data_IF_092874600504
#
_entry.id   IF_092874600504
#
_cell.length_a   1.000
_cell.length_b   1.000
_cell.length_c   1.000
_cell.angle_alpha   90.00
_cell.angle_beta   90.00
_cell.angle_gamma   90.00
#
_symmetry.space_group_name_H-M   'P 1'
#
loop_
_entity.id
_entity.type
_entity.pdbx_description
1 polymer ?
#
# COMPACT_ATOMS: atom_id res chain seq x y z
N UNK A 1 21.10 -3.48 -26.11
CA UNK A 1 22.00 -3.31 -27.52
C UNK A 1 23.32 -4.77 -27.38
N UNK A 2 22.73 -6.07 -27.47
CA UNK A 2 23.27 -7.37 -27.68
C UNK A 2 23.20 -7.94 -28.92
N UNK A 3 22.28 -7.65 -30.13
CA UNK A 3 22.07 -8.07 -31.38
C UNK A 3 23.53 -7.91 -32.13
N UNK A 4 24.49 -7.04 -31.80
CA UNK A 4 25.58 -7.10 -33.08
C UNK A 4 26.35 -8.17 -33.01
N UNK A 5 26.83 -8.75 -32.18
CA UNK A 5 28.14 -9.47 -31.77
C UNK A 5 27.59 -10.75 -31.99
N UNK A 6 26.35 -11.29 -32.23
CA UNK A 6 25.64 -12.76 -32.56
C UNK A 6 25.98 -12.51 -34.11
N UNK A 7 25.51 -11.90 -35.08
CA UNK A 7 25.82 -12.15 -36.23
C UNK A 7 26.98 -11.98 -36.88
N UNK A 8 27.69 -11.40 -36.25
CA UNK A 8 29.43 -10.84 -36.67
C UNK A 8 30.27 -12.52 -36.26
N UNK A 9 29.91 -13.08 -35.41
CA UNK A 9 30.01 -14.64 -35.07
C UNK A 9 29.34 -15.73 -35.92
N UNK A 10 28.72 -15.13 -35.92
CA UNK A 10 27.73 -16.01 -37.07
C UNK A 10 28.42 -16.23 -38.53
N UNK A 11 28.87 -14.66 -39.25
CA UNK A 11 29.49 -14.47 -40.63
C UNK A 11 30.85 -15.16 -40.22
N UNK A 12 31.60 -15.09 -39.40
CA UNK A 12 32.90 -15.33 -39.08
C UNK A 12 32.95 -16.96 -39.11
N UNK A 13 32.04 -17.47 -38.50
CA UNK A 13 32.15 -19.37 -38.70
C UNK A 13 31.72 -19.42 -40.23
N UNK A 14 30.71 -19.21 -40.22
CA UNK A 14 30.50 -19.15 -42.18
C UNK A 14 31.35 -19.15 -42.82
N UNK A 15 31.95 -17.62 -42.48
CA UNK A 15 33.19 -17.67 -43.74
C UNK A 15 34.51 -19.02 -43.37
N UNK A 16 34.60 -19.09 -42.38
CA UNK A 16 35.70 -19.86 -41.40
C UNK A 16 35.27 -21.69 -42.64
N UNK A 17 33.82 -21.85 -42.27
CA UNK A 17 33.62 -23.40 -42.51
C UNK A 17 33.52 -23.18 -44.31
N UNK A 18 33.17 -22.00 -44.98
CA UNK A 18 33.26 -21.68 -46.70
C UNK A 18 34.34 -22.11 -47.04
N UNK A 19 35.89 -21.02 -46.51
CA UNK A 19 37.23 -21.61 -46.78
C UNK A 19 37.33 -22.77 -46.29
N UNK A 20 36.93 -23.78 -45.34
CA UNK A 20 37.51 -24.97 -45.27
C UNK A 20 36.82 -26.03 -46.44
N UNK A 21 35.53 -25.55 -46.96
CA UNK A 21 35.05 -26.48 -47.77
C UNK A 21 35.79 -26.22 -49.01
N UNK A 22 36.13 -25.35 -49.31
CA UNK A 22 37.06 -24.31 -50.43
C UNK A 22 38.09 -25.36 -50.50
N UNK A 23 39.08 -25.41 -49.47
CA UNK A 23 40.24 -26.32 -49.11
C UNK A 23 40.69 -27.20 -49.62
N UNK A 24 39.34 -28.72 -49.19
CA UNK A 24 39.43 -29.64 -49.77
C UNK A 24 38.89 -29.96 -50.83
N UNK A 25 38.81 -28.89 -51.93
CA UNK A 25 38.05 -28.96 -53.16
C UNK A 25 39.05 -29.30 -54.17
N UNK A 26 39.05 -30.14 -55.14
CA UNK A 26 40.21 -30.64 -56.53
C UNK A 26 40.54 -29.38 -57.23
N UNK A 27 41.43 -28.87 -57.80
CA UNK A 27 42.32 -28.00 -58.61
C UNK A 27 41.40 -27.59 -59.37
N UNK A 28 40.31 -28.35 -60.37
CA UNK A 28 39.68 -28.36 -61.60
C UNK A 28 38.32 -27.95 -61.21
N UNK A 29 37.79 -28.04 -59.44
CA UNK A 29 36.24 -27.73 -59.35
C UNK A 29 36.85 -26.26 -58.82
N UNK A 30 37.93 -25.77 -57.81
CA UNK A 30 38.07 -24.27 -57.72
C UNK A 30 38.01 -23.81 -59.35
N UNK A 31 38.75 -24.42 -60.46
CA UNK A 31 38.78 -23.51 -61.31
C UNK A 31 37.35 -23.21 -61.75
N UNK A 32 36.70 -24.29 -61.89
CA UNK A 32 35.26 -24.13 -62.54
C UNK A 32 34.15 -23.16 -61.37
N UNK A 33 34.39 -23.15 -60.17
CA UNK A 33 34.22 -21.87 -58.92
C UNK A 33 34.30 -20.38 -59.56
N UNK A 34 35.67 -20.57 -59.80
CA UNK A 34 36.34 -18.96 -60.18
C UNK A 34 35.55 -18.22 -61.64
N UNK A 35 35.34 -19.55 -62.50
CA UNK A 35 34.45 -19.11 -63.84
C UNK A 35 32.87 -19.09 -63.59
N UNK A 36 32.10 -19.43 -62.66
CA UNK A 36 31.12 -19.70 -62.61
C UNK A 36 30.62 -19.31 -60.93
N UNK A 37 30.30 -17.96 -60.95
CA UNK A 37 29.65 -17.12 -59.44
C UNK A 37 28.74 -18.29 -58.68
N UNK A 38 27.56 -18.30 -59.62
CA UNK A 38 26.64 -19.29 -59.45
C UNK A 38 27.03 -20.87 -58.50
N UNK A 39 28.12 -21.40 -58.77
CA UNK A 39 28.54 -22.76 -58.13
C UNK A 39 29.00 -22.16 -56.29
N UNK A 40 29.62 -20.70 -56.31
CA UNK A 40 30.16 -19.98 -55.20
C UNK A 40 28.92 -19.88 -54.54
N UNK A 41 27.82 -19.34 -55.46
CA UNK A 41 26.20 -19.49 -54.33
C UNK A 41 25.80 -20.30 -53.68
N UNK A 42 26.06 -21.72 -54.70
CA UNK A 42 25.85 -23.02 -54.28
C UNK A 42 26.38 -23.32 -52.76
N UNK A 43 27.48 -23.00 -52.97
CA UNK A 43 28.25 -23.21 -51.74
C UNK A 43 27.95 -22.49 -50.42
N UNK A 44 27.59 -21.38 -50.79
CA UNK A 44 27.28 -20.66 -49.59
C UNK A 44 25.69 -21.30 -49.18
N UNK A 45 25.14 -20.95 -49.99
CA UNK A 45 23.48 -21.56 -49.59
C UNK A 45 23.84 -22.84 -48.33
N UNK A 46 24.47 -23.75 -49.45
CA UNK A 46 25.31 -24.94 -48.14
C UNK A 46 25.00 -25.13 -47.38
N UNK A 47 26.34 -24.19 -46.86
CA UNK A 47 26.11 -23.89 -45.25
C UNK A 47 25.39 -24.20 -44.44
N UNK A 48 25.66 -24.41 -43.39
CA UNK A 48 24.77 -25.13 -42.18
C UNK A 48 24.20 -23.61 -41.63
N UNK A 49 25.01 -22.47 -41.52
CA UNK A 49 24.80 -21.64 -41.04
C UNK A 49 23.60 -20.50 -42.01
N UNK A 50 23.64 -21.05 -43.12
CA UNK A 50 23.00 -19.66 -43.70
C UNK A 50 21.61 -20.95 -43.84
N UNK A 51 22.07 -22.18 -44.36
CA UNK A 51 20.73 -23.35 -44.08
C UNK A 51 19.69 -23.44 -43.26
N UNK A 52 20.36 -23.33 -41.82
CA UNK A 52 19.96 -23.48 -39.83
C UNK A 52 18.92 -21.85 -40.31
N UNK A 53 19.52 -20.28 -40.74
CA UNK A 53 18.80 -19.68 -40.60
C UNK A 53 16.99 -19.09 -40.91
N UNK A 54 16.08 -20.03 -41.67
CA UNK A 54 15.19 -20.22 -42.28
C UNK A 54 14.12 -20.23 -40.81
N UNK A 55 14.68 -21.57 -40.78
CA UNK A 55 14.19 -22.59 -39.19
C UNK A 55 14.53 -21.66 -37.93
N UNK A 56 15.47 -21.17 -38.00
CA UNK A 56 15.78 -20.09 -36.53
C UNK A 56 14.88 -19.45 -36.38
N UNK A 57 14.69 -18.41 -37.33
CA UNK A 57 14.07 -17.44 -38.35
C UNK A 57 12.03 -18.13 -37.70
N UNK A 58 12.03 -19.05 -37.97
CA UNK A 58 10.77 -19.75 -38.07
C UNK A 58 10.47 -19.63 -36.38
N UNK A 59 11.29 -20.54 -35.47
CA UNK A 59 11.23 -20.78 -34.09
C UNK A 59 11.29 -19.63 -33.45
N UNK A 60 12.14 -18.75 -33.82
CA UNK A 60 12.09 -17.36 -33.00
C UNK A 60 10.54 -16.62 -33.30
N UNK A 61 9.38 -17.02 -34.34
CA UNK A 61 8.84 -16.09 -34.58
C UNK A 61 7.53 -17.07 -33.63
N UNK A 62 7.54 -18.33 -33.70
CA UNK A 62 6.55 -18.86 -33.26
C UNK A 62 6.78 -18.49 -31.80
N UNK A 63 8.09 -19.14 -30.63
CA UNK A 63 8.18 -18.62 -30.02
C UNK A 63 8.05 -17.16 -29.42
N UNK A 64 8.10 -16.35 -30.58
CA UNK A 64 7.82 -14.96 -29.60
C UNK A 64 6.50 -14.60 -29.71
N UNK A 65 5.55 -15.25 -30.47
CA UNK A 65 3.72 -15.46 -31.07
C UNK A 65 3.28 -15.92 -29.63
N UNK A 66 3.82 -17.30 -29.38
CA UNK A 66 3.26 -17.57 -28.21
C UNK A 66 3.12 -17.05 -27.28
N UNK A 67 4.32 -16.16 -26.91
CA UNK A 67 5.29 -15.47 -25.56
C UNK A 67 3.99 -14.11 -25.38
N UNK A 68 3.67 -13.70 -26.28
CA UNK A 68 2.89 -12.14 -26.78
C UNK A 68 1.40 -12.52 -26.67
N UNK A 69 0.93 -14.05 -27.12
CA UNK A 69 -0.36 -14.58 -26.77
C UNK A 69 -0.69 -15.09 -25.25
N UNK A 70 0.81 -15.12 -24.27
CA UNK A 70 0.24 -15.57 -22.94
C UNK A 70 0.61 -14.52 -22.36
N UNK A 71 1.10 -13.18 -22.87
CA UNK A 71 0.88 -11.95 -21.85
C UNK A 71 -0.20 -10.98 -22.62
N UNK A 72 -0.41 -11.57 -23.99
CA UNK A 72 -2.45 -10.81 -23.66
C UNK A 72 -3.28 -11.82 -22.56
N UNK A 73 -3.58 -13.04 -22.38
CA UNK A 73 -4.10 -13.51 -21.62
C UNK A 73 -4.43 -13.57 -19.79
N UNK A 74 -2.96 -12.72 -20.16
CA UNK A 74 -2.48 -12.56 -18.34
C UNK A 74 -3.17 -11.25 -18.27
N UNK A 75 -2.90 -10.32 -19.07
CA UNK A 75 -3.47 -8.71 -18.81
C UNK A 75 -4.73 -8.43 -18.54
N UNK A 76 -5.78 -8.96 -18.73
CA UNK A 76 -6.89 -8.82 -18.45
C UNK A 76 -7.18 -8.90 -16.09
N UNK A 77 -6.55 -10.34 -15.96
CA UNK A 77 -6.08 -10.46 -14.64
C UNK A 77 -5.53 -9.61 -13.78
N UNK A 78 -4.22 -9.01 -14.70
CA UNK A 78 -3.56 -7.78 -14.20
C UNK A 78 -3.90 -6.66 -13.72
N UNK A 79 -4.77 -6.28 -14.96
CA UNK A 79 -5.35 -5.34 -14.64
C UNK A 79 -6.75 -5.07 -14.06
N UNK A 80 -7.04 -6.08 -13.96
CA UNK A 80 -8.27 -6.56 -12.34
C UNK A 80 -7.82 -6.35 -11.50
N UNK A 81 -6.79 -7.20 -11.10
CA UNK A 81 -6.06 -6.87 -9.95
C UNK A 81 -5.56 -5.59 -9.14
N UNK A 82 -5.14 -4.81 -10.11
CA UNK A 82 -4.70 -3.63 -10.15
C UNK A 82 -5.68 -2.43 -10.19
N UNK A 83 -6.91 -2.73 -10.42
CA UNK A 83 -8.39 -2.12 -10.01
C UNK A 83 -9.10 -2.21 -9.09
N UNK A 84 -8.78 -3.65 -8.24
CA UNK A 84 -9.16 -4.03 -7.09
C UNK A 84 -8.48 -3.50 -6.08
N UNK A 85 -7.21 -3.30 -6.23
CA UNK A 85 -6.21 -3.15 -5.25
C UNK A 85 -6.32 -1.41 -5.27
N UNK A 86 -6.65 -0.51 -6.41
CA UNK A 86 -6.93 0.83 -5.97
C UNK A 86 -7.98 0.87 -5.91
N UNK A 87 -9.51 0.34 -6.00
CA UNK A 87 -10.39 0.29 -4.92
C UNK A 87 -10.63 0.02 -4.05
N UNK A 88 -9.78 -0.89 -3.21
CA UNK A 88 -9.38 -1.03 -1.55
C UNK A 88 -8.61 -0.22 -0.50
N UNK A 89 -7.43 0.42 -1.77
CA UNK A 89 -6.64 1.41 -0.96
C UNK A 89 -7.66 2.73 -0.89
N UNK A 90 -8.37 3.32 -1.64
CA UNK A 90 -9.50 4.26 -1.94
C UNK A 90 -10.27 4.19 -0.54
N UNK A 91 -10.73 3.12 -0.54
CA UNK A 91 -12.08 2.55 0.30
C UNK A 91 -11.01 2.82 1.82
N UNK A 92 -10.41 2.14 1.86
CA UNK A 92 -9.35 1.91 3.24
C UNK A 92 -9.04 3.90 3.60
N UNK A 93 -8.64 4.24 2.91
CA UNK A 93 -8.19 5.74 3.06
C UNK A 93 -9.54 6.50 3.18
N UNK A 94 -10.65 6.61 2.58
CA UNK A 94 -11.97 6.44 3.09
C UNK A 94 -12.41 6.65 4.53
N UNK A 95 -12.35 5.44 4.94
CA UNK A 95 -12.25 4.56 5.96
C UNK A 95 -11.75 5.35 7.19
N UNK A 96 -9.88 5.61 7.15
CA UNK A 96 -9.19 5.84 7.83
C UNK A 96 -9.68 7.49 8.03
N UNK A 97 -10.15 8.14 7.17
CA UNK A 97 -10.55 9.54 7.13
C UNK A 97 -11.90 10.06 8.22
N UNK A 98 -12.77 8.86 8.07
CA UNK A 98 -14.17 8.80 8.88
C UNK A 98 -13.78 8.58 10.28
N UNK A 99 -12.82 7.82 10.56
CA UNK A 99 -12.42 7.58 11.81
C UNK A 99 -11.53 8.82 12.41
N UNK A 100 -10.89 9.37 11.69
CA UNK A 100 -10.00 10.58 12.13
C UNK A 100 -11.37 11.75 12.38
N UNK A 101 -12.33 11.52 11.77
CA UNK A 101 -13.35 12.65 11.60
C UNK A 101 -14.07 12.55 12.90
N UNK A 102 -14.36 10.64 13.29
CA UNK A 102 -15.20 10.79 14.15
C UNK A 102 -13.79 10.85 15.74
N UNK A 103 -13.02 10.35 16.11
CA UNK A 103 -11.94 10.57 16.94
C UNK A 103 -11.58 12.30 17.29
N UNK A 104 -11.49 13.17 16.17
CA UNK A 104 -11.29 14.47 16.22
C UNK A 104 -12.94 14.91 16.96
N UNK A 105 -14.09 14.18 16.97
CA UNK A 105 -15.51 14.85 17.57
C UNK A 105 -15.42 14.12 18.66
N UNK A 106 -14.66 12.88 18.77
CA UNK A 106 -14.66 12.27 20.56
C UNK A 106 -13.73 13.10 20.87
N UNK A 107 -12.74 13.58 20.91
CA UNK A 107 -11.93 14.23 21.45
C UNK A 107 -12.29 15.82 21.86
N UNK A 108 -13.24 16.50 21.04
CA UNK A 108 -13.92 17.78 21.45
C UNK A 108 -15.02 17.71 22.45
N UNK A 109 -16.05 16.38 22.22
CA UNK A 109 -16.98 16.09 23.65
C UNK A 109 -16.33 15.52 24.34
N UNK A 110 -14.92 15.13 24.69
CA UNK A 110 -14.11 14.32 25.71
C UNK A 110 -13.74 15.86 26.25
N UNK A 111 -13.47 16.72 25.56
CA UNK A 111 -12.39 18.26 26.08
C UNK A 111 -13.71 19.21 26.74
N UNK A 112 -14.64 19.33 25.56
CA UNK A 112 -16.08 20.15 26.45
C UNK A 112 -16.43 19.11 27.50
N UNK A 113 -16.82 17.85 27.68
CA UNK A 113 -17.34 17.46 28.52
C UNK A 113 -16.44 16.83 29.83
N UNK A 114 -15.51 17.21 29.74
CA UNK A 114 -13.93 16.88 30.62
C UNK A 114 -14.39 16.81 32.14
N UNK A 115 -14.15 16.12 33.10
CA UNK A 115 -14.59 16.06 34.29
C UNK A 115 -13.71 17.05 34.89
N UNK A 116 -12.83 17.46 34.56
CA UNK A 116 -12.39 18.79 34.92
C UNK A 116 -13.20 20.44 34.77
N UNK A 117 -13.74 20.42 33.86
CA UNK A 117 -13.98 21.82 33.09
C UNK A 117 -15.47 22.03 33.99
N UNK A 118 -15.96 20.22 33.91
CA UNK A 118 -17.30 20.10 35.17
C UNK A 118 -16.86 20.46 36.50
N UNK A 119 -16.41 20.21 36.79
CA UNK A 119 -15.60 20.83 38.44
C UNK A 119 -15.42 22.18 38.81
N UNK A 120 -14.67 23.01 37.51
CA UNK A 120 -14.31 24.12 37.30
C UNK A 120 -15.54 25.45 37.46
N UNK A 121 -16.45 25.14 36.42
CA UNK A 121 -17.85 25.50 36.27
C UNK A 121 -18.59 25.52 37.57
N UNK A 122 -18.89 23.75 38.01
CA UNK A 122 -19.43 23.79 39.53
C UNK A 122 -18.68 24.54 40.94
N UNK A 123 -17.26 24.53 40.31
CA UNK A 123 -16.70 25.51 41.88
C UNK A 123 -16.88 27.42 41.56
N UNK A 124 -17.21 27.52 40.14
CA UNK A 124 -17.54 29.02 40.05
C UNK A 124 -18.63 29.48 40.24
N UNK A 125 -20.10 28.16 40.20
CA UNK A 125 -21.20 28.12 40.30
C UNK A 125 -21.38 28.17 41.99
N UNK A 126 -20.34 27.46 42.48
CA UNK A 126 -20.40 27.27 44.69
C UNK A 126 -20.35 28.62 44.48
N UNK A 127 -19.21 29.69 44.30
CA UNK A 127 -18.68 30.64 44.37
C UNK A 127 -19.60 31.61 44.66
N UNK A 128 -20.04 31.93 43.50
CA UNK A 128 -21.60 32.84 43.11
C UNK A 128 -22.53 32.73 44.00
N UNK A 129 -22.93 31.02 44.31
CA UNK A 129 -24.03 31.12 45.80
C UNK A 129 -23.77 31.48 46.74
N UNK A 130 -22.53 31.42 47.03
CA UNK A 130 -21.34 32.10 48.43
C UNK A 130 -21.73 33.39 48.23
N UNK A 131 -21.24 34.39 47.04
CA UNK A 131 -21.09 35.80 46.66
C UNK A 131 -23.09 36.04 47.41
N UNK A 132 -23.85 35.35 46.60
CA UNK A 132 -24.99 36.03 46.50
C UNK A 132 -25.82 36.22 48.29
N UNK A 133 -24.92 34.94 49.10
CA UNK A 133 -25.62 34.74 50.16
C UNK A 133 -24.64 36.19 51.01
N UNK A 134 -23.47 36.79 50.69
CA UNK A 134 -22.92 37.64 51.17
C UNK A 134 -24.00 38.86 50.70
N UNK A 135 -24.51 39.17 49.38
CA UNK A 135 -25.38 39.87 49.33
C UNK A 135 -26.33 39.88 50.59
N UNK A 136 -27.25 38.77 50.63
CA UNK A 136 -28.02 38.51 51.62
C UNK A 136 -27.84 39.45 52.76
N UNK A 137 -26.08 39.08 52.79
CA UNK A 137 -26.23 39.54 54.45
C UNK A 137 -26.23 40.94 54.56
N UNK A 138 -25.28 41.61 53.73
CA UNK A 138 -25.12 43.35 53.52
C UNK A 138 -26.36 44.06 53.59
N UNK A 139 -27.46 43.60 52.95
CA UNK A 139 -28.74 44.01 52.55
C UNK A 139 -29.90 43.74 53.85
N UNK A 140 -29.45 42.41 54.92
CA UNK A 140 -29.77 42.72 56.30
C UNK A 140 -28.97 43.79 57.22
N UNK A 141 -27.94 43.85 56.88
CA UNK A 141 -27.15 44.88 57.90
C UNK A 141 -27.53 46.78 57.24
N UNK A 142 -27.82 46.37 56.35
CA UNK A 142 -28.78 47.76 55.47
C UNK A 142 -29.81 48.31 56.36
N UNK A 143 -30.86 47.34 56.18
CA UNK A 143 -32.45 47.17 56.71
C UNK A 143 -32.70 47.01 55.87
N UNK A 144 -32.67 46.53 54.12
CA UNK A 144 -33.29 46.78 52.86
C UNK A 144 -34.44 45.30 53.35
N UNK A 145 -33.64 44.22 54.08
CA UNK A 145 -34.53 42.64 54.20
C UNK A 145 -34.75 42.56 55.71
N UNK A 146 -36.32 41.99 55.19
CA UNK A 146 -36.18 41.30 56.83
C UNK A 146 -35.78 40.23 57.40
N UNK A 147 -35.41 39.82 58.59
CA UNK A 147 -35.00 38.94 59.27
C UNK A 147 -35.72 37.56 59.22
N UNK A 148 -36.92 37.42 59.00
CA UNK A 148 -37.40 35.99 58.83
C UNK A 148 -37.06 35.67 56.96
N UNK A 149 -37.15 36.46 56.00
CA UNK A 149 -36.99 36.26 54.73
C UNK A 149 -35.24 35.94 54.43
N UNK A 150 -34.28 36.61 54.99
CA UNK A 150 -32.86 36.75 55.35
C UNK A 150 -32.82 35.08 55.68
N UNK A 151 -33.45 34.82 56.50
CA UNK A 151 -32.89 33.07 57.40
C UNK A 151 -33.37 32.44 56.41
N UNK A 152 -34.35 32.68 55.72
CA UNK A 152 -34.71 31.84 54.84
C UNK A 152 -34.32 31.47 53.65
N UNK A 153 -33.51 32.72 52.87
CA UNK A 153 -32.91 33.09 51.44
C UNK A 153 -31.38 32.49 51.90
N UNK A 154 -31.06 32.94 52.94
CA UNK A 154 -29.37 32.80 53.54
C UNK A 154 -29.70 31.46 53.56
N UNK A 155 -30.30 30.35 54.47
CA UNK A 155 -29.88 29.18 54.68
C UNK A 155 -29.85 28.56 53.24
N UNK A 156 -30.47 28.61 52.26
CA UNK A 156 -31.09 28.43 50.92
C UNK A 156 -29.68 28.54 50.26
N UNK A 157 -29.50 29.66 50.25
CA UNK A 157 -28.35 30.25 49.24
C UNK A 157 -26.46 29.65 49.80
N UNK A 158 -26.83 28.97 51.26
CA UNK A 158 -25.35 28.38 51.39
C UNK A 158 -25.80 27.10 51.67
N UNK A 159 -26.83 26.64 51.44
CA UNK A 159 -27.10 24.94 51.19
C UNK A 159 -26.26 24.59 49.88
N UNK A 160 -26.86 25.63 48.80
CA UNK A 160 -26.29 25.41 47.67
C UNK A 160 -25.43 25.63 47.53
N UNK A 161 -24.50 26.27 48.13
CA UNK A 161 -23.30 26.91 47.44
C UNK A 161 -22.47 25.44 48.11
N UNK A 162 -22.46 25.02 49.42
CA UNK A 162 -21.97 23.89 49.85
C UNK A 162 -22.15 22.52 49.30
N UNK A 163 -23.17 22.53 49.03
CA UNK A 163 -23.90 21.78 48.03
C UNK A 163 -23.03 21.17 46.55
N UNK A 164 -22.56 22.41 45.87
CA UNK A 164 -22.24 22.67 44.84
C UNK A 164 -20.39 22.36 45.17
N UNK A 165 -20.02 22.81 46.58
CA UNK A 165 -18.60 22.85 46.60
C UNK A 165 -18.32 21.27 46.60
N UNK A 166 -19.09 20.68 47.79
CA UNK A 166 -18.87 19.17 48.21
C UNK A 166 -18.65 18.22 46.56
N UNK A 167 -19.78 18.35 45.71
CA UNK A 167 -19.71 17.96 44.83
C UNK A 167 -18.77 17.94 43.78
N UNK A 168 -18.49 19.60 43.70
CA UNK A 168 -16.79 19.75 42.90
C UNK A 168 -15.72 18.91 43.36
N UNK A 169 -15.64 19.42 44.72
CA UNK A 169 -14.05 18.70 45.64
C UNK A 169 -14.12 17.38 45.45
N UNK A 170 -15.38 16.56 45.12
CA UNK A 170 -15.46 14.75 45.47
C UNK A 170 -15.41 14.33 43.67
N UNK A 171 -15.53 15.51 42.60
CA UNK A 171 -15.88 15.23 41.27
C UNK A 171 -13.45 15.21 41.12
N UNK A 172 -13.21 16.22 41.45
CA UNK A 172 -11.91 16.71 41.47
C UNK A 172 -10.62 15.75 42.36
N UNK A 173 -11.41 14.62 43.27
CA UNK A 173 -11.26 14.03 43.76
C UNK A 173 -10.80 12.53 42.84
N UNK A 174 -12.06 12.21 42.44
CA UNK A 174 -12.03 11.07 41.62
C UNK A 174 -10.62 11.46 40.08
N UNK A 175 -10.96 12.81 39.94
CA UNK A 175 -10.11 12.92 38.87
C UNK A 175 -8.22 12.45 39.27
N UNK A 176 -7.79 13.06 40.76
CA UNK A 176 -6.77 12.65 41.11
C UNK A 176 -6.39 11.38 41.50
N UNK A 177 -7.31 10.20 42.06
CA UNK A 177 -7.03 8.81 41.58
C UNK A 177 -7.40 8.93 40.75
N UNK A 178 -5.80 7.84 40.03
CA UNK A 178 -6.27 7.09 38.80
C UNK A 178 -6.64 6.23 39.26
N UNK A 179 -7.51 5.99 38.62
CA UNK A 179 -8.26 4.66 37.83
C UNK A 179 -6.81 3.92 37.25
N UNK A 180 -7.00 3.07 38.12
CA UNK A 180 -6.27 1.85 38.12
C UNK A 180 -6.25 0.83 36.97
N UNK A 181 -7.64 0.69 36.02
CA UNK A 181 -8.08 0.22 34.82
C UNK A 181 -8.49 1.44 33.89
N UNK A 182 -7.97 1.93 33.61
CA UNK A 182 -7.98 2.40 31.69
C UNK A 182 -8.42 1.19 31.56
N UNK A 183 -9.75 1.10 30.41
CA UNK A 183 -9.75 -0.17 29.38
C UNK A 183 -8.57 0.13 29.03
N UNK A 184 -7.83 -0.41 28.23
CA UNK A 184 -7.18 -0.49 27.04
C UNK A 184 -7.79 -0.85 26.21
N UNK A 185 -8.34 0.12 25.66
CA UNK A 185 -8.68 0.53 23.85
C UNK A 185 -8.06 0.33 23.14
N UNK A 186 -8.02 -1.11 22.88
CA UNK A 186 -7.22 -1.63 21.95
C UNK A 186 -7.03 -0.68 20.94
N UNK A 187 -5.97 -0.06 20.79
CA UNK A 187 -5.91 0.63 19.26
C UNK A 187 -5.96 -0.31 18.36
N UNK A 188 -7.33 -0.26 17.30
CA UNK A 188 -7.13 -1.15 16.29
C UNK A 188 -5.57 -1.11 15.30
N UNK A 189 -5.27 -2.19 15.72
CA UNK A 189 -3.38 -2.05 15.42
C UNK A 189 -4.04 -1.56 13.58
N UNK A 190 -2.81 -0.63 13.59
CA UNK A 190 -2.06 -0.16 12.19
C UNK A 190 -0.95 -1.49 12.22
N UNK A 191 -1.31 -2.07 11.43
CA UNK A 191 -0.41 -3.27 11.33
C UNK A 191 0.87 -2.36 10.54
N UNK A 192 1.87 -2.80 12.14
CA UNK A 192 2.73 -1.90 11.67
C UNK A 192 3.47 -3.06 10.60
N UNK A 193 4.64 -2.03 10.09
CA UNK A 193 5.36 -1.83 8.64
C UNK A 193 6.09 -3.12 8.77
N UNK A 194 6.09 -4.08 10.06
CA UNK A 194 6.87 -5.78 9.86
C UNK A 194 5.67 -6.38 9.41
N UNK A 195 4.70 -6.74 9.25
CA UNK A 195 3.43 -7.31 8.43
C UNK A 195 3.69 -6.84 6.83
N UNK A 196 5.18 -7.22 6.44
CA UNK A 196 4.69 -7.83 4.80
C UNK A 196 3.91 -8.67 4.93
N UNK A 197 2.60 -9.04 4.47
CA UNK A 197 1.82 -10.25 3.87
C UNK A 197 3.00 -10.86 3.75
N UNK A 198 3.58 -11.83 3.78
CA UNK A 198 3.89 -12.81 3.19
C UNK A 198 3.62 -13.23 1.89
N UNK A 199 4.25 -12.32 0.76
CA UNK A 199 3.24 -12.33 -0.38
C UNK A 199 3.22 -14.08 -0.86
N UNK A 200 1.75 -14.27 -0.75
CA UNK A 200 1.64 -15.94 -0.37
C UNK A 200 1.61 -16.14 -2.15
N UNK A 201 3.01 -17.27 -2.47
CA UNK A 201 3.72 -16.73 -3.74
C UNK A 201 2.43 -16.87 -4.71
N UNK A 202 3.01 -15.52 -5.39
CA UNK A 202 1.49 -15.51 -6.84
C UNK A 202 2.23 -16.75 -7.07
N UNK A 203 1.43 -17.78 -7.59
CA UNK A 203 2.13 -18.85 -8.44
C UNK A 203 2.18 -18.38 -9.83
N UNK A 204 2.96 -17.15 -10.11
CA UNK A 204 3.99 -16.77 -11.31
C UNK A 204 4.39 -18.40 -11.65
N UNK A 205 3.43 -19.17 -12.53
CA UNK A 205 4.14 -20.60 -12.56
C UNK A 205 5.36 -20.41 -13.37
N UNK A 206 5.91 -21.29 -13.38
CA UNK A 206 7.63 -20.81 -13.66
C UNK A 206 7.50 -21.50 -15.24
N UNK A 207 6.16 -21.26 -15.87
CA UNK A 207 5.64 -21.26 -17.60
C UNK A 207 5.64 -20.19 -18.72
N UNK A 208 6.73 -19.29 -17.98
CA UNK A 208 7.40 -19.07 -19.48
C UNK A 208 8.36 -20.05 -20.32
N UNK A 209 7.65 -20.47 -21.41
CA UNK A 209 8.23 -21.38 -22.10
C UNK A 209 9.41 -21.32 -22.43
N UNK A 210 10.79 -21.97 -21.69
CA UNK A 210 11.91 -21.77 -21.74
C UNK A 210 12.25 -21.85 -22.94
N UNK A 211 12.30 -20.98 -23.96
CA UNK A 211 12.94 -20.85 -25.01
C UNK A 211 14.07 -21.92 -25.36
N UNK A 212 15.09 -21.63 -24.26
CA UNK A 212 16.08 -22.50 -24.07
C UNK A 212 16.51 -24.06 -24.16
N UNK A 213 15.40 -24.91 -23.71
CA UNK A 213 15.07 -26.38 -23.32
C UNK A 213 14.88 -26.87 -24.52
N UNK A 214 13.86 -26.83 -25.48
CA UNK A 214 13.45 -27.47 -26.23
C UNK A 214 13.32 -28.44 -27.50
N UNK A 215 14.45 -29.66 -26.87
CA UNK A 215 14.81 -30.53 -27.76
C UNK A 215 14.12 -30.87 -29.10
N UNK A 216 15.00 -31.16 -29.93
CA UNK A 216 14.20 -31.55 -31.19
C UNK A 216 13.28 -32.53 -31.44
N UNK A 217 12.03 -32.87 -30.99
CA UNK A 217 11.24 -33.95 -31.32
C UNK A 217 9.96 -34.04 -30.32
N UNK A 218 9.53 -33.52 -29.35
CA UNK A 218 8.09 -33.85 -28.67
C UNK A 218 7.44 -32.56 -28.41
N UNK A 219 6.65 -32.53 -29.09
CA UNK A 219 5.18 -31.50 -29.82
C UNK A 219 4.60 -32.39 -28.38
N UNK A 220 4.55 -30.99 -27.56
CA UNK A 220 2.83 -30.83 -26.90
C UNK A 220 1.95 -30.45 -27.31
N UNK A 221 0.62 -31.09 -27.12
CA UNK A 221 -0.28 -30.73 -27.61
C UNK A 221 -1.01 -31.62 -28.66
N UNK A 222 -1.88 -32.54 -28.38
CA UNK A 222 -2.86 -33.19 -29.07
C UNK A 222 -3.75 -32.67 -28.56
#
# INVERSE_FOLDING_TARGET
MSSNNNYEYIIDLAISTAANNLRILPTEQLAAILDDEKKLESIIESLPQIRSMPTDREFALAANKSLAEWNLTQKPRIDELKKQTVELYDRAKNLQMEVNSLKTQLDSISSSKSLDTTSNLMQVAAQEADDDAESLSNNLENGELSIELFLKQFKEAKKLAHLRKIKSDRLAGLLREPTSQAPTFHQPGYPSANYAPALGSIPFGSGYPNVSQMAPGRHPFS
#
